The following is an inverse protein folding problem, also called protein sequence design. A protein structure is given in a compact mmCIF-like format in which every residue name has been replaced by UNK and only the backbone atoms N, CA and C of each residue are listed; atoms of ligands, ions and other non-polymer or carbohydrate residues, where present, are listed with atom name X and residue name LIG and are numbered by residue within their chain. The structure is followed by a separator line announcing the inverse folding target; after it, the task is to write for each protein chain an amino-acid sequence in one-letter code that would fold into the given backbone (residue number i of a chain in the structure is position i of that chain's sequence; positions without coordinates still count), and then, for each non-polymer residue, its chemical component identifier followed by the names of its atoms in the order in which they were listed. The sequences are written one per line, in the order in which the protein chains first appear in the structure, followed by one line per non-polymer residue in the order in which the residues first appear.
data_IF_198086453331
#
_entry.id   IF_198086453331
#
_cell.length_a   1.000
_cell.length_b   1.000
_cell.length_c   1.000
_cell.angle_alpha   90.00
_cell.angle_beta   90.00
_cell.angle_gamma   90.00
#
_symmetry.space_group_name_H-M   'P 1'
#
loop_
_entity.id
_entity.type
_entity.pdbx_description
1 polymer ?
#
# COMPACT_ATOMS: atom_id res chain seq x y z
N UNK A 1 -15.00 -2.79 17.98
CA UNK A 1 -13.36 -3.31 17.94
C UNK A 1 -12.46 -2.82 17.66
N UNK A 2 -11.00 -2.81 17.95
CA UNK A 2 -10.50 -1.48 17.25
C UNK A 2 -10.26 -2.39 15.84
N UNK A 3 -10.92 -1.48 14.92
CA UNK A 3 -11.06 -1.04 13.37
C UNK A 3 -9.23 -2.04 12.62
N UNK A 4 -9.34 -2.79 12.17
CA UNK A 4 -8.68 -3.53 10.84
C UNK A 4 -8.50 -2.84 9.91
N UNK A 5 -8.88 -1.69 9.78
CA UNK A 5 -8.95 -1.07 8.61
C UNK A 5 -8.30 0.57 8.66
N UNK A 6 -6.75 0.38 9.88
CA UNK A 6 -6.79 1.45 10.11
C UNK A 6 -4.92 1.30 9.59
N UNK A 7 -4.26 0.53 8.43
CA UNK A 7 -3.51 0.01 7.74
C UNK A 7 -2.67 1.10 7.38
N UNK A 8 -2.82 2.07 6.56
CA UNK A 8 -1.81 2.93 6.48
C UNK A 8 -1.29 4.25 7.60
N UNK A 9 -2.71 4.55 8.51
CA UNK A 9 -2.34 4.80 9.91
C UNK A 9 -1.42 4.64 10.74
N UNK A 10 -1.35 3.31 11.07
CA UNK A 10 -0.92 2.25 11.90
C UNK A 10 1.06 2.50 11.14
N UNK A 11 1.23 2.32 9.58
CA UNK A 11 1.97 2.11 9.59
C UNK A 11 3.08 3.91 9.69
N UNK A 12 1.75 4.70 9.42
CA UNK A 12 3.24 6.15 9.71
C UNK A 12 2.94 6.30 11.49
N UNK A 13 2.20 5.65 12.31
CA UNK A 13 2.25 6.08 13.41
C UNK A 13 3.83 4.93 14.18
N UNK A 14 4.21 3.80 13.26
CA UNK A 14 5.30 3.22 13.72
C UNK A 14 6.43 3.61 13.42
N UNK A 15 6.45 4.57 12.61
CA UNK A 15 7.84 5.83 11.82
C UNK A 15 7.66 7.11 12.91
N UNK A 16 6.45 7.92 12.96
CA UNK A 16 6.13 9.24 13.24
C UNK A 16 5.69 8.89 14.49
N UNK A 17 5.95 10.27 15.52
CA UNK A 17 5.32 10.51 16.91
C UNK A 17 6.66 10.48 18.12
N UNK A 18 5.95 10.58 19.34
CA UNK A 18 7.11 10.65 20.41
C UNK A 18 7.77 8.96 20.76
N UNK A 19 8.83 9.12 20.28
CA UNK A 19 10.17 7.94 20.67
C UNK A 19 9.76 7.27 19.49
N UNK A 20 9.42 7.49 18.11
CA UNK A 20 9.37 7.27 16.97
C UNK A 20 10.75 7.48 16.42
N UNK A 21 11.39 6.73 15.31
CA UNK A 21 12.77 7.05 14.27
C UNK A 21 12.47 8.51 14.01
N UNK A 22 10.76 9.48 13.38
CA UNK A 22 10.81 10.31 12.86
C UNK A 22 10.35 11.50 14.22
N UNK A 23 10.23 12.65 14.14
CA UNK A 23 9.31 13.78 14.58
C UNK A 23 8.42 13.79 13.82
N UNK A 24 6.89 14.17 14.16
CA UNK A 24 5.92 15.03 13.06
C UNK A 24 6.73 15.44 12.35
N UNK A 25 7.32 16.91 12.76
CA UNK A 25 8.08 18.21 11.99
C UNK A 25 8.97 17.01 10.63
N UNK A 26 9.75 16.25 11.40
CA UNK A 26 10.49 15.72 10.70
C UNK A 26 9.45 15.03 8.82
N UNK A 27 8.97 14.22 9.44
CA UNK A 27 8.12 13.66 8.77
C UNK A 27 7.02 14.63 7.98
N UNK A 28 6.76 15.88 8.30
CA UNK A 28 5.90 16.41 7.45
C UNK A 28 7.40 17.95 6.31
N UNK A 29 8.43 18.08 6.83
CA UNK A 29 9.31 18.40 6.11
C UNK A 29 10.13 17.16 5.13
N UNK A 30 9.76 16.15 5.52
CA UNK A 30 10.34 14.90 4.20
C UNK A 30 9.35 14.54 3.21
N UNK A 31 8.14 14.59 3.51
CA UNK A 31 6.99 13.99 3.12
C UNK A 31 6.61 14.61 1.52
N UNK A 32 7.61 14.87 0.71
CA UNK A 32 7.94 15.47 -0.53
C UNK A 32 7.50 14.26 -1.53
N UNK A 33 6.86 14.26 -3.08
CA UNK A 33 6.81 13.66 -3.70
C UNK A 33 7.61 13.94 -4.71
N UNK A 34 9.06 13.04 -4.96
CA UNK A 34 9.92 12.84 -5.78
C UNK A 34 9.94 13.32 -7.07
N UNK A 35 8.90 13.00 -7.67
CA UNK A 35 8.23 12.99 -9.40
C UNK A 35 7.89 14.60 -9.29
N UNK A 36 6.75 15.10 -8.28
CA UNK A 36 5.82 16.35 -8.68
C UNK A 36 6.33 17.46 -7.52
N UNK A 37 7.50 16.92 -6.97
CA UNK A 37 7.74 18.26 -6.00
C UNK A 37 6.40 18.24 -5.10
N UNK A 38 5.44 18.08 -4.88
CA UNK A 38 4.14 18.00 -4.15
C UNK A 38 4.39 17.36 -2.44
N UNK A 39 4.39 18.54 -2.06
CA UNK A 39 4.33 18.32 -0.23
C UNK A 39 2.92 18.05 0.50
N UNK A 40 3.14 17.38 1.27
CA UNK A 40 2.05 17.00 1.91
C UNK A 40 1.62 18.70 2.77
N UNK A 41 0.10 18.77 3.22
CA UNK A 41 0.21 19.89 4.13
C UNK A 41 0.11 19.33 5.65
N UNK A 42 0.48 20.11 6.46
CA UNK A 42 0.64 19.83 7.88
C UNK A 42 -0.37 19.31 8.46
N UNK A 43 -1.98 19.74 8.08
CA UNK A 43 -3.20 18.97 8.02
C UNK A 43 -3.33 18.02 7.65
N UNK A 44 -2.56 16.94 6.24
CA UNK A 44 -3.11 16.27 5.96
C UNK A 44 -2.11 15.40 6.99
N UNK A 45 -0.48 15.46 7.03
CA UNK A 45 0.03 14.78 7.80
C UNK A 45 -1.05 14.37 9.22
N UNK A 46 -0.93 15.18 9.86
CA UNK A 46 -2.10 15.19 11.07
C UNK A 46 -2.98 14.04 11.35
N UNK A 47 -4.11 14.40 9.93
CA UNK A 47 -4.90 13.83 9.91
C UNK A 47 -4.24 11.92 9.54
N UNK A 48 -3.48 11.53 8.39
CA UNK A 48 -2.52 10.47 8.21
C UNK A 48 -2.06 9.67 9.87
N UNK A 49 -1.93 10.83 11.10
CA UNK A 49 -1.33 10.34 12.63
C UNK A 49 -2.31 9.91 12.93
N UNK A 50 -4.19 10.50 12.90
CA UNK A 50 -4.76 10.37 13.46
C UNK A 50 -6.00 9.40 13.33
N UNK A 51 -5.25 8.56 11.74
CA UNK A 51 -6.29 7.87 10.80
C UNK A 51 -7.95 8.41 10.26
N UNK A 52 -7.56 9.63 10.36
CA UNK A 52 -8.66 10.60 9.82
C UNK A 52 -8.73 10.40 8.19
N UNK A 53 -9.90 10.22 7.78
CA UNK A 53 -10.26 10.22 6.19
C UNK A 53 -9.18 11.82 5.37
N UNK A 54 -8.08 10.90 4.76
CA UNK A 54 -7.74 11.31 3.42
C UNK A 54 -8.03 12.09 2.58
N UNK A 55 -7.71 12.76 1.67
CA UNK A 55 -8.22 12.44 -0.40
C UNK A 55 -6.70 11.85 -0.92
N UNK A 56 -6.85 10.41 -0.86
CA UNK A 56 -5.42 9.57 -1.30
C UNK A 56 -5.35 9.75 -2.63
N UNK A 57 -4.40 10.53 -3.02
CA UNK A 57 -4.20 10.38 -4.47
C UNK A 57 -2.49 9.71 -4.51
N UNK A 58 -2.48 9.37 -5.68
CA UNK A 58 -0.86 8.82 -6.17
C UNK A 58 0.56 9.50 -5.57
N UNK A 59 0.24 11.26 -5.58
CA UNK A 59 1.42 12.16 -5.31
C UNK A 59 1.13 12.50 -4.11
N UNK A 60 -0.05 12.09 -3.48
CA UNK A 60 -0.05 11.74 -1.78
C UNK A 60 1.15 10.73 -1.02
N UNK A 61 0.72 9.42 -1.57
CA UNK A 61 0.87 8.28 -1.44
C UNK A 61 2.66 8.32 -1.78
N UNK A 62 2.94 8.76 -2.95
CA UNK A 62 4.49 8.87 -3.24
C UNK A 62 5.27 10.02 -2.17
N UNK A 63 4.60 11.05 -1.63
CA UNK A 63 5.32 11.97 -0.45
C UNK A 63 5.66 11.49 0.98
N UNK A 64 4.62 10.19 1.06
CA UNK A 64 4.57 9.58 2.57
C UNK A 64 5.24 8.53 2.67
N UNK A 65 5.62 7.92 1.18
CA UNK A 65 6.45 6.96 1.39
C UNK A 65 7.77 7.69 1.05
N UNK A 66 7.95 8.66 0.95
CA UNK A 66 9.28 9.94 0.67
C UNK A 66 9.52 9.76 1.79
N UNK A 67 8.68 10.44 2.77
CA UNK A 67 8.43 11.28 4.47
C UNK A 67 8.55 10.31 5.30
N UNK A 68 8.49 8.47 4.90
CA UNK A 68 9.02 7.55 5.53
C UNK A 68 9.83 7.01 5.53
N UNK A 69 10.69 7.65 4.55
CA UNK A 69 11.81 6.40 3.97
C UNK A 69 11.39 5.04 3.46
N UNK A 70 10.04 4.77 3.49
CA UNK A 70 9.54 3.68 3.01
C UNK A 70 9.41 3.43 1.50
N UNK A 71 8.83 1.96 1.28
CA UNK A 71 8.63 1.07 0.02
C UNK A 71 7.48 2.07 -0.71
N UNK A 72 7.17 2.92 -2.04
CA UNK A 72 5.96 3.16 -2.28
C UNK A 72 5.15 2.17 -2.58
N UNK A 73 5.54 0.80 -2.56
CA UNK A 73 4.20 0.30 -3.01
C UNK A 73 3.73 -0.81 -1.70
N UNK A 74 4.51 -0.76 -0.57
CA UNK A 74 4.46 -1.11 0.81
C UNK A 74 3.04 -0.06 1.50
N UNK A 75 3.23 1.55 1.11
CA UNK A 75 2.55 2.86 1.37
C UNK A 75 1.43 2.41 0.65
N UNK A 76 1.05 2.12 -0.72
CA UNK A 76 -0.10 1.97 -1.53
C UNK A 76 -0.59 0.73 -0.72
N UNK A 77 0.08 -0.38 -0.50
CA UNK A 77 -0.82 -1.41 -0.36
C UNK A 77 -1.56 -1.57 1.16
N UNK A 78 -0.94 -0.48 2.16
CA UNK A 78 -1.36 -0.10 3.53
C UNK A 78 -2.88 0.82 3.28
N UNK A 79 -2.95 1.85 1.91
CA UNK A 79 -3.87 2.81 1.54
C UNK A 79 -4.97 1.90 1.35
N UNK A 80 -4.78 1.00 0.09
CA UNK A 80 -5.76 0.07 -0.28
C UNK A 80 -6.72 -0.88 0.75
N UNK A 81 -5.27 -1.08 1.59
CA UNK A 81 -6.20 -2.35 2.61
C UNK A 81 -6.68 -0.56 3.37
N UNK A 82 -6.95 0.31 4.04
CA UNK A 82 -7.26 1.08 4.90
C UNK A 82 -9.03 1.56 3.99
N UNK A 83 -8.57 1.63 2.95
CA UNK A 83 -9.42 3.05 1.97
C UNK A 83 -10.73 2.17 1.51
N UNK A 84 -10.05 0.96 0.59
CA UNK A 84 -10.80 0.10 0.03
C UNK A 84 -11.19 -1.36 0.40
N UNK A 85 -10.58 -1.68 1.42
CA UNK A 85 -10.56 -2.93 1.92
C UNK A 85 -9.96 -3.87 1.40
N UNK A 86 -9.15 -4.11 1.09
CA UNK A 86 -8.62 -4.85 -0.32
C UNK A 86 -7.19 -4.92 -0.10
N UNK A 87 -6.84 -6.06 0.45
CA UNK A 87 -5.18 -6.49 -0.01
C UNK A 87 -4.04 -7.00 -0.85
N UNK A 88 -3.35 -6.58 -0.82
CA UNK A 88 -2.26 -7.04 -1.83
C UNK A 88 -1.06 -7.77 -1.65
N UNK A 89 -1.25 -8.93 -1.99
CA UNK A 89 -0.20 -10.26 -1.75
C UNK A 89 0.65 -10.03 -3.47
N UNK A 90 2.17 -10.25 -2.93
CA UNK A 90 3.14 -10.64 -4.37
C UNK A 90 3.34 -12.33 -3.99
N UNK A 91 3.08 -12.84 -5.14
CA UNK A 91 3.48 -14.19 -5.14
C UNK A 91 4.21 -14.18 -6.35
N UNK A 92 5.87 -15.07 -5.37
CA UNK A 92 6.90 -15.34 -6.69
C UNK A 92 5.94 -16.34 -8.08
N UNK A 93 6.27 -15.75 -9.09
CA UNK A 93 5.97 -16.53 -10.77
C UNK A 93 6.81 -17.41 -10.08
N UNK A 94 6.85 -18.77 -11.00
CA UNK A 94 7.27 -20.07 -10.15
C UNK A 94 8.60 -20.50 -11.13
N UNK A 95 9.89 -20.91 -10.07
CA UNK A 95 11.22 -21.40 -10.66
C UNK A 95 11.71 -21.65 -12.00
N UNK A 96 11.36 -20.33 -12.52
CA UNK A 96 11.87 -21.08 -13.77
C UNK A 96 12.58 -19.62 -14.25
N UNK A 97 13.75 -19.14 -13.22
CA UNK A 97 14.25 -17.97 -13.70
C UNK A 97 14.07 -16.74 -14.23
N UNK A 98 12.54 -16.44 -13.93
CA UNK A 98 11.91 -15.43 -14.88
C UNK A 98 11.98 -14.36 -13.78
N UNK A 99 12.16 -12.73 -13.40
CA UNK A 99 12.37 -11.90 -12.81
C UNK A 99 11.23 -11.34 -12.37
N UNK A 100 10.05 -12.02 -13.08
CA UNK A 100 8.51 -12.09 -12.78
C UNK A 100 7.81 -11.82 -11.36
N UNK A 101 7.61 -10.77 -11.36
CA UNK A 101 6.67 -10.27 -10.08
C UNK A 101 5.44 -10.41 -10.00
N UNK A 102 4.28 -11.33 -9.52
CA UNK A 102 3.23 -11.27 -9.80
C UNK A 102 2.48 -10.48 -8.32
N UNK A 103 1.44 -9.52 -8.56
CA UNK A 103 0.57 -9.09 -7.57
C UNK A 103 -0.56 -9.77 -7.75
N UNK A 104 -1.15 -9.90 -6.21
CA UNK A 104 -2.66 -10.23 -6.54
C UNK A 104 -3.42 -9.27 -5.65
N UNK A 105 -4.65 -8.71 -5.74
CA UNK A 105 -5.51 -7.55 -5.29
C UNK A 105 -6.69 -8.68 -4.64
N UNK A 106 -6.87 -8.96 -3.31
CA UNK A 106 -7.91 -9.69 -3.28
C UNK A 106 -8.38 -9.26 -1.56
N UNK A 107 -9.86 -10.06 -1.11
CA UNK A 107 -10.34 -9.27 0.21
C UNK A 107 -9.48 -9.39 1.26
N UNK A 108 -9.88 -8.62 2.36
CA UNK A 108 -9.49 -8.86 3.45
C UNK A 108 -9.59 -9.99 4.29
N UNK A 109 -8.57 -10.96 4.56
CA UNK A 109 -8.84 -12.48 5.05
C UNK A 109 -9.05 -13.58 4.35
N UNK A 110 -8.79 -13.35 2.34
CA UNK A 110 -8.18 -14.51 1.72
C UNK A 110 -6.97 -15.49 2.41
N UNK A 111 -8.14 -16.49 1.64
CA UNK A 111 -7.03 -17.73 2.46
C UNK A 111 -6.38 -18.31 1.39
N UNK A 112 -4.88 -18.83 1.87
CA UNK A 112 -4.31 -19.23 1.47
C UNK A 112 -4.75 -20.34 0.15
N UNK A 113 -5.69 -21.20 -0.18
CA UNK A 113 -6.22 -21.86 -1.23
C UNK A 113 -7.12 -21.41 -2.47
N UNK A 114 -7.45 -19.69 -2.04
CA UNK A 114 -8.02 -18.99 -2.38
C UNK A 114 -7.00 -18.50 -3.45
N UNK A 115 -6.05 -17.46 -2.49
CA UNK A 115 -4.29 -17.23 -3.47
C UNK A 115 -4.11 -18.05 -4.14
N UNK A 116 -3.69 -18.83 -3.79
CA UNK A 116 -3.16 -20.45 -5.07
C UNK A 116 -4.21 -20.44 -5.84
N UNK A 117 -5.73 -20.73 -6.03
CA UNK A 117 -6.51 -20.44 -7.29
C UNK A 117 -6.59 -19.72 -8.48
N UNK A 118 -6.48 -18.63 -7.60
CA UNK A 118 -5.88 -16.74 -8.56
C UNK A 118 -4.54 -17.03 -9.24
N UNK A 119 -3.62 -17.73 -8.36
CA UNK A 119 -2.27 -17.99 -9.02
C UNK A 119 -2.25 -18.69 -10.15
N UNK A 120 -2.96 -19.86 -10.08
CA UNK A 120 -3.38 -21.15 -11.16
C UNK A 120 -4.12 -20.33 -12.55
N UNK A 121 -4.89 -19.48 -12.13
CA UNK A 121 -5.64 -18.82 -13.17
C UNK A 121 -4.91 -17.97 -14.26
N UNK A 122 -3.78 -17.17 -13.68
CA UNK A 122 -2.56 -16.32 -13.98
C UNK A 122 -1.66 -17.79 -14.84
N UNK A 123 -1.45 -18.57 -14.18
CA UNK A 123 -0.38 -19.31 -15.21
C UNK A 123 -0.94 -20.02 -16.13
N UNK A 124 -2.26 -21.02 -16.56
CA UNK A 124 -2.91 -21.23 -17.24
C UNK A 124 -4.38 -20.45 -17.80
N UNK A 125 -3.97 -19.45 -18.28
CA UNK A 125 -5.58 -18.68 -18.90
C UNK A 125 -6.01 -19.39 -19.73
N UNK A 126 -7.43 -19.99 -19.56
CA UNK A 126 -8.22 -20.47 -20.37
C UNK A 126 -8.25 -20.28 -21.50
N UNK A 127 -8.12 -20.81 -22.59
CA UNK A 127 -8.01 -20.13 -24.20
C UNK A 127 -9.61 -19.35 -24.19
N UNK A 128 -9.27 -18.12 -24.58
CA UNK A 128 -10.41 -17.15 -24.55
C UNK A 128 -11.36 -17.58 -25.99
N UNK A 129 -12.67 -18.07 -25.55
CA UNK A 129 -13.49 -18.38 -26.11
C UNK A 129 -13.74 -17.28 -27.55
N UNK A 130 -13.43 -18.16 -28.65
CA UNK A 130 -13.35 -17.41 -30.08
C UNK A 130 -14.59 -16.76 -30.34
N UNK A 131 -14.80 -15.45 -30.20
CA UNK A 131 -15.54 -14.30 -30.73
C UNK A 131 -15.63 -14.51 -32.05
N UNK A 132 -16.33 -15.32 -32.58
CA UNK A 132 -17.31 -15.94 -33.94
C UNK A 132 -18.20 -15.06 -34.10
#
# INVERSE_FOLDING_TARGET
MPDQDDALTRLVQEHVGRGRPLTFRAFEEQAVDPVTGYRISKSTAQELTRGHQIKVTPQVLRAVAAGLGEDPAKVRAAAIRQYIGIEVSTVDAGADGDDTVVRIAHDVGATAEELEQARRVLDNPEPKPDAG
#
